data_IF_798778134554
#
_entry.id   IF_798778134554
#
_cell.length_a   1.000
_cell.length_b   1.000
_cell.length_c   1.000
_cell.angle_alpha   90.00
_cell.angle_beta   90.00
_cell.angle_gamma   90.00
#
_symmetry.space_group_name_H-M   'P 1'
#
loop_
_entity.id
_entity.type
_entity.pdbx_description
1 polymer ?
#
# COMPACT_ATOMS: atom_id res chain seq x y z
N UNK A 1 25.78 48.68 6.89
CA UNK A 1 24.66 47.92 5.80
C UNK A 1 25.55 46.04 5.76
N UNK A 2 25.08 45.23 6.49
CA UNK A 2 25.20 43.99 6.00
C UNK A 2 25.30 43.64 4.88
N UNK A 3 26.25 43.76 4.19
CA UNK A 3 26.02 42.68 2.78
C UNK A 3 26.76 41.60 2.09
N UNK A 4 25.70 40.80 1.85
CA UNK A 4 26.31 39.30 1.32
C UNK A 4 27.43 39.46 0.55
N UNK A 5 28.95 38.57 1.15
CA UNK A 5 30.13 38.71 0.55
C UNK A 5 29.93 36.95 -0.06
N UNK A 6 30.28 36.42 -1.42
CA UNK A 6 29.93 35.37 -1.77
C UNK A 6 30.94 35.05 -2.57
N UNK A 7 31.75 35.64 -2.57
CA UNK A 7 33.22 35.83 -3.28
C UNK A 7 34.10 35.10 -2.13
N UNK A 8 34.38 35.58 -0.88
CA UNK A 8 34.55 34.83 0.33
C UNK A 8 34.93 33.56 0.40
N UNK A 9 36.27 32.97 0.46
CA UNK A 9 36.87 31.59 0.15
C UNK A 9 36.93 31.24 2.03
N UNK A 10 35.89 30.81 2.17
CA UNK A 10 36.38 29.70 4.08
C UNK A 10 36.39 28.60 4.12
N UNK A 11 37.48 28.03 4.65
CA UNK A 11 37.90 26.65 5.34
C UNK A 11 37.10 26.55 6.59
N UNK A 12 35.60 25.60 6.44
CA UNK A 12 34.92 25.11 7.39
C UNK A 12 35.05 23.80 7.36
N UNK A 13 35.23 23.42 8.48
CA UNK A 13 35.84 22.02 9.07
C UNK A 13 34.48 21.31 9.24
N UNK A 14 34.03 20.25 8.94
CA UNK A 14 32.69 19.49 9.50
C UNK A 14 32.50 18.21 9.73
N UNK A 15 32.38 18.26 10.76
CA UNK A 15 32.08 17.13 11.63
C UNK A 15 30.85 16.51 11.45
N UNK A 16 30.19 15.39 10.73
CA UNK A 16 29.30 14.90 10.25
C UNK A 16 28.12 14.75 11.30
N UNK A 17 28.41 14.22 12.37
CA UNK A 17 27.56 14.51 13.61
C UNK A 17 26.98 15.64 13.80
N UNK A 18 27.74 16.50 14.11
CA UNK A 18 27.33 17.66 14.39
C UNK A 18 26.19 18.63 13.37
N UNK A 19 26.04 18.57 11.50
CA UNK A 19 25.01 18.16 10.80
C UNK A 19 23.71 18.06 11.65
N UNK A 20 23.32 17.50 13.05
CA UNK A 20 22.15 17.35 13.23
C UNK A 20 21.90 17.46 14.49
N UNK A 21 20.96 18.41 15.15
CA UNK A 21 20.82 18.49 16.52
C UNK A 21 20.77 17.18 17.68
N UNK A 22 20.92 16.76 18.48
CA UNK A 22 21.04 16.07 19.29
C UNK A 22 19.44 15.22 19.01
N UNK A 23 18.37 15.96 19.20
CA UNK A 23 17.25 15.65 19.38
C UNK A 23 16.59 15.10 17.40
N UNK A 24 17.26 15.54 16.65
CA UNK A 24 16.91 15.42 15.40
C UNK A 24 16.19 14.45 14.97
N UNK A 25 14.88 14.09 14.23
CA UNK A 25 14.41 12.84 14.19
C UNK A 25 15.18 11.71 13.31
N UNK A 26 15.87 12.51 12.25
CA UNK A 26 16.82 11.48 11.51
C UNK A 26 17.44 10.56 12.52
N UNK A 27 18.09 10.74 13.62
CA UNK A 27 18.68 10.14 14.28
C UNK A 27 17.64 8.86 15.05
N UNK A 28 16.71 8.79 15.25
CA UNK A 28 15.65 8.01 15.49
C UNK A 28 15.09 6.84 14.34
N UNK A 29 15.35 7.89 13.39
CA UNK A 29 14.91 6.91 12.16
C UNK A 29 16.34 5.78 12.14
N UNK A 30 17.77 6.38 12.04
CA UNK A 30 19.01 5.35 12.31
C UNK A 30 19.26 4.20 13.02
N UNK A 31 18.98 4.91 14.97
CA UNK A 31 18.66 3.39 16.01
C UNK A 31 17.04 2.70 15.65
N UNK A 32 16.11 3.02 14.62
CA UNK A 32 15.11 2.45 14.64
C UNK A 32 15.64 1.03 13.45
N UNK A 33 16.44 1.62 12.59
CA UNK A 33 17.19 0.94 11.47
C UNK A 33 18.33 -0.34 12.05
N UNK A 34 18.78 0.23 12.71
CA UNK A 34 19.91 -0.38 13.61
C UNK A 34 19.16 -1.82 14.75
N UNK A 35 18.00 -1.64 15.01
CA UNK A 35 17.12 -2.37 15.68
C UNK A 35 16.86 -3.35 14.69
N UNK A 36 16.65 -3.45 13.44
CA UNK A 36 15.86 -4.20 11.98
C UNK A 36 16.83 -5.75 11.57
N UNK A 37 16.43 -6.40 11.78
CA UNK A 37 17.23 -7.85 11.22
C UNK A 37 17.44 -7.60 9.04
N UNK A 38 18.81 -6.38 9.39
CA UNK A 38 19.31 -6.43 7.82
C UNK A 38 20.07 -7.63 8.01
N UNK A 39 20.19 -8.79 8.45
CA UNK A 39 20.74 -9.95 7.75
C UNK A 39 20.40 -10.53 6.55
N UNK A 40 18.61 -10.80 6.14
CA UNK A 40 19.17 -11.07 4.79
C UNK A 40 19.22 -10.20 3.54
N UNK A 41 19.49 -8.77 3.97
CA UNK A 41 19.57 -7.92 2.75
C UNK A 41 21.16 -8.23 2.69
N UNK A 42 22.00 -8.18 3.76
CA UNK A 42 23.41 -8.26 3.80
C UNK A 42 23.77 -9.54 3.82
N UNK A 43 22.92 -10.68 3.45
CA UNK A 43 23.13 -11.65 2.52
C UNK A 43 22.79 -12.02 1.36
N UNK A 44 22.10 -11.02 0.23
CA UNK A 44 21.81 -10.68 -0.68
C UNK A 44 23.12 -10.01 -1.91
N UNK A 45 23.56 -9.19 -0.90
CA UNK A 45 24.84 -8.68 -1.12
C UNK A 45 26.08 -10.27 -2.17
N UNK A 46 26.11 -10.15 -3.47
CA UNK A 46 27.11 -10.99 -3.79
C UNK A 46 28.59 -10.36 -4.31
N UNK A 47 28.95 -9.67 -2.94
CA UNK A 47 30.55 -9.66 -2.93
C UNK A 47 31.34 -10.73 -2.84
N UNK A 48 32.08 -11.02 -4.15
CA UNK A 48 33.20 -11.95 -4.13
C UNK A 48 34.34 -11.17 -3.50
N UNK A 49 35.29 -11.87 -2.81
CA UNK A 49 36.46 -11.65 -2.73
C UNK A 49 36.97 -11.48 -4.32
N UNK A 50 37.79 -10.60 -5.01
CA UNK A 50 38.69 -10.37 -5.66
C UNK A 50 37.59 -10.07 -7.09
N UNK A 51 36.63 -9.46 -7.31
CA UNK A 51 35.46 -9.18 -7.99
C UNK A 51 35.66 -7.81 -8.70
N UNK A 52 36.17 -7.18 -9.74
CA UNK A 52 36.16 -6.00 -10.28
C UNK A 52 34.54 -4.90 -10.45
N UNK A 53 34.25 -4.42 -8.88
CA UNK A 53 32.93 -3.63 -8.94
C UNK A 53 32.69 -2.98 -7.43
N UNK A 54 32.22 -1.71 -7.93
CA UNK A 54 32.17 -0.68 -6.81
C UNK A 54 31.77 -1.18 -5.62
N UNK A 55 32.21 -0.81 -4.52
CA UNK A 55 31.91 -1.72 -2.57
C UNK A 55 30.27 -1.58 -3.06
N UNK A 56 29.36 -2.46 -2.57
CA UNK A 56 27.82 -2.31 -2.49
C UNK A 56 28.06 -1.36 -1.11
N UNK A 57 26.46 -0.50 -1.84
CA UNK A 57 26.32 0.23 -0.23
C UNK A 57 25.44 -0.44 0.57
N UNK A 58 25.64 0.06 2.26
CA UNK A 58 25.24 -0.43 2.85
C UNK A 58 23.77 -0.01 3.23
N UNK A 59 23.25 -1.58 3.30
CA UNK A 59 21.76 -1.58 3.23
C UNK A 59 21.21 -0.71 4.50
N UNK A 60 21.87 -1.01 5.44
CA UNK A 60 21.65 -0.21 6.67
C UNK A 60 21.29 1.67 6.40
N UNK A 61 21.53 2.00 5.38
CA UNK A 61 22.06 3.53 4.81
C UNK A 61 20.74 3.52 3.90
N UNK A 62 20.45 2.75 3.07
CA UNK A 62 19.29 2.59 1.92
C UNK A 62 18.09 2.18 2.54
N UNK A 63 17.67 1.81 3.83
CA UNK A 63 16.62 1.43 4.00
C UNK A 63 16.45 3.13 5.26
N UNK A 64 17.23 3.20 5.88
CA UNK A 64 17.45 4.66 6.61
C UNK A 64 16.81 6.00 5.63
N UNK A 65 17.56 5.75 4.73
CA UNK A 65 17.12 6.80 3.77
C UNK A 65 15.70 6.69 3.05
N UNK A 66 15.09 5.65 2.73
CA UNK A 66 13.50 5.07 2.28
C UNK A 66 12.73 5.57 3.42
N UNK A 67 13.24 4.89 4.89
CA UNK A 67 12.17 5.28 6.24
C UNK A 67 12.26 6.77 6.43
N UNK A 68 13.84 7.46 5.79
CA UNK A 68 13.21 9.14 6.39
C UNK A 68 12.73 9.79 5.30
N UNK A 69 12.73 9.46 3.60
CA UNK A 69 12.55 9.80 2.80
C UNK A 69 10.83 9.70 3.16
N UNK A 70 10.36 8.68 3.31
CA UNK A 70 8.94 8.68 4.02
C UNK A 70 7.87 9.19 4.38
N UNK A 71 9.23 9.71 5.52
CA UNK A 71 8.62 10.61 6.63
C UNK A 71 8.05 11.87 6.00
N UNK A 72 9.51 12.16 5.58
CA UNK A 72 9.49 13.55 4.64
C UNK A 72 8.36 13.91 3.31
N UNK A 73 7.97 13.11 3.12
CA UNK A 73 6.80 12.97 2.10
C UNK A 73 7.35 12.64 0.57
N UNK A 74 8.90 12.20 1.00
CA UNK A 74 9.83 12.15 -0.82
C UNK A 74 9.66 11.11 -1.11
N UNK A 75 8.90 10.72 -2.24
CA UNK A 75 8.59 9.37 -3.39
C UNK A 75 9.27 9.13 -4.45
N UNK A 76 10.42 9.92 -4.89
CA UNK A 76 11.00 9.52 -5.78
C UNK A 76 12.47 8.97 -5.39
N UNK A 77 13.08 8.09 -5.97
CA UNK A 77 14.56 7.58 -6.08
C UNK A 77 15.64 9.02 -6.69
N UNK A 78 15.00 9.75 -7.25
CA UNK A 78 15.85 10.59 -8.28
C UNK A 78 15.84 11.75 -7.10
N UNK A 79 14.79 11.86 -6.36
CA UNK A 79 14.39 12.95 -5.46
C UNK A 79 15.94 12.53 -4.63
N UNK A 80 15.80 11.50 -4.08
CA UNK A 80 15.93 11.40 -2.51
C UNK A 80 18.01 10.81 -2.87
N UNK A 81 18.24 11.26 -4.26
CA UNK A 81 19.75 10.96 -4.47
C UNK A 81 20.09 12.27 -4.29
N UNK A 82 18.79 13.42 -5.18
CA UNK A 82 19.60 15.05 -4.74
C UNK A 82 19.78 15.14 -3.71
N UNK A 83 18.97 14.84 -2.53
CA UNK A 83 18.70 15.45 -1.55
C UNK A 83 20.31 14.67 -0.51
N UNK A 84 20.31 13.61 -0.95
CA UNK A 84 21.27 13.03 -0.67
C UNK A 84 23.16 13.94 -0.46
N UNK A 85 22.71 14.66 -1.54
CA UNK A 85 24.11 15.87 -1.75
C UNK A 85 23.67 17.02 -0.91
N UNK A 86 22.61 17.18 -0.94
CA UNK A 86 22.20 19.02 -0.50
C UNK A 86 22.47 19.34 0.95
N UNK A 87 20.99 18.48 1.33
CA UNK A 87 20.74 18.08 2.62
C UNK A 87 21.19 17.42 3.98
N UNK A 88 21.21 18.17 4.69
CA UNK A 88 22.11 17.81 5.63
C UNK A 88 21.63 16.88 6.61
N UNK A 89 20.13 16.33 6.48
CA UNK A 89 19.38 15.02 7.24
C UNK A 89 19.82 13.38 6.30
N UNK A 90 19.92 14.30 5.03
CA UNK A 90 20.23 12.59 3.90
C UNK A 90 21.43 12.85 4.34
N UNK A 91 22.74 13.96 4.17
CA UNK A 91 24.05 13.63 4.18
C UNK A 91 24.63 12.78 5.76
N UNK A 92 24.17 13.42 6.83
CA UNK A 92 24.10 12.43 7.94
C UNK A 92 23.40 11.23 7.85
N UNK A 93 22.68 10.82 7.25
CA UNK A 93 22.41 9.52 7.13
C UNK A 93 23.25 8.63 6.08
N UNK A 94 23.72 9.34 4.81
CA UNK A 94 24.55 8.76 3.96
C UNK A 94 26.28 8.62 4.37
N UNK A 95 26.69 9.41 5.67
CA UNK A 95 27.82 8.78 6.73
C UNK A 95 28.52 9.32 5.67
N UNK A 96 28.88 9.81 4.10
CA UNK A 96 29.91 10.51 3.33
C UNK A 96 29.49 9.51 2.59
N UNK A 97 29.14 8.28 2.33
CA UNK A 97 28.64 7.29 1.16
C UNK A 97 28.08 7.88 -0.30
N UNK A 98 28.42 7.59 -0.75
CA UNK A 98 27.54 7.88 -2.42
C UNK A 98 26.45 6.82 -2.46
N UNK A 99 24.96 7.38 -2.82
CA UNK A 99 23.70 6.90 -2.90
C UNK A 99 23.50 6.82 -4.54
N UNK A 100 23.31 6.17 -5.10
CA UNK A 100 22.76 6.33 -6.23
C UNK A 100 21.05 5.96 -6.83
N UNK A 101 20.70 6.52 -7.66
CA UNK A 101 18.95 6.38 -7.71
C UNK A 101 18.63 5.13 -8.26
N UNK A 102 19.39 4.30 -8.40
CA UNK A 102 18.90 2.90 -9.02
C UNK A 102 19.22 2.19 -8.12
N UNK A 103 20.40 1.88 -6.94
CA UNK A 103 20.51 1.64 -5.56
C UNK A 103 18.71 1.53 -4.85
N UNK A 104 18.48 3.05 -4.65
CA UNK A 104 17.06 3.21 -4.07
C UNK A 104 16.04 2.78 -4.75
N UNK A 105 15.70 2.78 -6.04
CA UNK A 105 14.43 2.65 -6.72
C UNK A 105 14.44 0.99 -6.60
N UNK A 106 15.38 -0.32 -6.31
CA UNK A 106 15.64 -1.57 -6.51
C UNK A 106 15.02 -2.16 -5.19
N UNK A 107 15.72 -1.27 -3.80
CA UNK A 107 15.69 -1.96 -2.20
C UNK A 107 14.33 -1.10 -2.06
N UNK A 108 13.41 -0.33 -2.60
CA UNK A 108 12.68 0.40 -2.32
C UNK A 108 11.27 -0.63 -2.69
N UNK A 109 11.71 -1.79 -3.74
CA UNK A 109 11.03 -2.24 -4.26
C UNK A 109 10.62 -3.92 -4.47
N UNK A 110 11.83 -4.69 -4.18
CA UNK A 110 12.92 -5.31 -4.42
C UNK A 110 12.47 -6.26 -2.73
N UNK A 111 12.39 -5.87 -1.93
CA UNK A 111 12.01 -6.48 -0.48
C UNK A 111 11.12 -6.48 0.05
N UNK A 112 9.67 -6.84 -0.85
CA UNK A 112 8.66 -6.63 -0.12
C UNK A 112 8.33 -7.54 1.08
N UNK A 113 8.82 -8.72 1.20
CA UNK A 113 8.55 -10.05 1.73
C UNK A 113 9.61 -9.38 3.31
N UNK A 114 10.66 -9.12 3.19
CA UNK A 114 11.39 -8.59 4.01
C UNK A 114 10.91 -7.07 4.77
N UNK A 115 10.74 -6.33 4.12
CA UNK A 115 9.39 -5.17 5.07
C UNK A 115 8.33 -5.63 5.57
N UNK A 116 7.62 -6.65 5.07
CA UNK A 116 6.33 -7.20 5.83
C UNK A 116 6.66 -8.38 7.21
N UNK A 117 8.15 -8.97 6.77
CA UNK A 117 8.66 -9.55 8.30
C UNK A 117 9.17 -8.65 9.60
N UNK A 118 9.53 -7.36 8.60
CA UNK A 118 9.57 -6.05 10.13
C UNK A 118 8.54 -5.82 10.56
N UNK A 119 7.73 -5.31 9.60
CA UNK A 119 6.46 -5.10 10.24
C UNK A 119 5.82 -5.96 11.64
N UNK A 120 5.82 -6.96 11.06
CA UNK A 120 5.63 -8.59 11.61
C UNK A 120 6.29 -8.48 13.48
N UNK A 121 7.65 -8.52 13.52
CA UNK A 121 8.66 -8.43 14.13
C UNK A 121 8.60 -7.21 15.06
N UNK A 122 8.51 -5.81 14.68
CA UNK A 122 8.36 -5.16 15.11
C UNK A 122 6.96 -5.18 16.36
N UNK A 123 5.77 -5.63 15.56
CA UNK A 123 4.45 -5.53 16.49
C UNK A 123 4.85 -6.53 17.26
N UNK A 124 5.96 -7.92 17.06
CA UNK A 124 6.15 -9.39 18.01
C UNK A 124 6.71 -9.00 18.92
N UNK A 125 7.79 -7.81 19.52
CA UNK A 125 8.43 -7.53 19.70
C UNK A 125 7.27 -6.60 21.12
N UNK A 126 6.83 -5.82 20.36
CA UNK A 126 5.86 -5.02 21.25
C UNK A 126 5.03 -5.72 22.08
N UNK A 127 4.56 -6.93 21.60
CA UNK A 127 3.30 -8.14 22.53
C UNK A 127 4.04 -8.76 23.50
N UNK A 128 4.93 -8.61 23.18
CA UNK A 128 5.93 -9.61 24.43
C UNK A 128 6.22 -9.03 25.63
N UNK A 129 6.66 -7.45 25.27
CA UNK A 129 7.12 -6.02 26.12
C UNK A 129 5.23 -5.98 26.75
N UNK A 130 4.11 -6.38 26.47
CA UNK A 130 2.74 -6.06 26.58
C UNK A 130 2.90 -4.67 26.30
N UNK A 131 3.08 -3.99 25.59
CA UNK A 131 2.81 -2.62 25.07
C UNK A 131 1.81 -2.59 23.89
N UNK A 132 1.98 -3.73 23.29
CA UNK A 132 0.80 -3.48 22.21
C UNK A 132 -0.13 -5.18 22.82
N UNK A 133 -1.32 -5.34 22.03
CA UNK A 133 -2.48 -6.40 22.90
C UNK A 133 -3.17 -6.62 21.53
N UNK A 134 -3.35 -5.95 20.55
CA UNK A 134 -4.09 -6.41 19.21
C UNK A 134 -5.91 -6.47 19.79
N UNK A 135 -5.80 -6.58 21.41
CA UNK A 135 -7.60 -6.83 21.85
C UNK A 135 -8.63 -6.06 20.89
N UNK A 136 -8.13 -4.79 20.34
CA UNK A 136 -9.35 -3.97 19.46
C UNK A 136 -8.73 -3.00 18.16
N UNK A 137 -9.14 -3.95 17.31
CA UNK A 137 -8.31 -3.90 16.21
C UNK A 137 -9.17 -3.02 15.16
N UNK A 138 -8.55 -1.78 14.19
CA UNK A 138 -9.42 -1.15 13.49
C UNK A 138 -8.81 -1.11 12.24
N UNK A 139 -10.26 -1.64 11.09
CA UNK A 139 -9.41 -1.35 9.66
C UNK A 139 -10.07 -0.14 8.75
N UNK A 140 -9.52 -0.14 8.39
CA UNK A 140 -9.88 0.74 7.25
C UNK A 140 -9.11 0.64 5.58
N UNK A 141 -10.01 1.23 4.85
CA UNK A 141 -9.64 0.95 2.97
C UNK A 141 -9.31 2.22 2.79
N UNK A 142 -7.93 3.08 1.96
CA UNK A 142 -7.89 4.11 1.34
C UNK A 142 -7.41 3.65 -0.46
N UNK A 143 -7.97 4.78 -1.13
CA UNK A 143 -8.13 4.81 -2.52
C UNK A 143 -6.81 5.40 -2.82
N UNK A 144 -5.54 4.95 -3.23
CA UNK A 144 -4.49 5.06 -3.87
C UNK A 144 -3.92 5.36 -5.25
N UNK A 145 -3.83 6.37 -6.33
CA UNK A 145 -3.92 6.59 -7.51
C UNK A 145 -2.79 5.17 -7.91
N UNK A 146 -3.31 4.42 -8.80
CA UNK A 146 -1.19 3.93 -9.46
C UNK A 146 -1.15 4.61 -10.33
N UNK A 147 0.37 4.29 -10.59
CA UNK A 147 1.27 4.89 -11.45
C UNK A 147 0.65 4.36 -13.12
N UNK A 148 -0.77 4.82 -13.17
CA UNK A 148 -1.11 4.60 -14.80
C UNK A 148 -2.14 6.03 -14.62
N UNK A 149 -2.52 6.39 -16.43
CA UNK A 149 -3.68 7.64 -16.83
C UNK A 149 -5.23 6.58 -16.88
N UNK A 150 -6.01 7.24 -17.07
CA UNK A 150 -7.15 6.55 -17.50
C UNK A 150 -6.77 6.32 -18.79
N UNK A 151 -6.12 7.12 -20.17
CA UNK A 151 -6.42 6.99 -21.17
C UNK A 151 -5.03 5.85 -21.72
N UNK A 152 -4.46 5.23 -20.54
CA UNK A 152 -3.90 4.16 -20.48
C UNK A 152 -4.71 2.28 -20.44
N UNK A 153 -6.22 2.92 -20.54
CA UNK A 153 -6.97 1.80 -20.21
C UNK A 153 -7.39 1.46 -21.41
N UNK A 154 -7.10 0.18 -21.88
CA UNK A 154 -7.86 0.11 -23.43
C UNK A 154 -8.66 -1.28 -23.33
N UNK A 155 -9.40 -1.41 -23.95
CA UNK A 155 -10.41 -2.57 -24.34
C UNK A 155 -9.84 -3.77 -25.07
N UNK A 156 -9.82 -5.36 -24.97
CA UNK A 156 -9.12 -6.21 -25.97
C UNK A 156 -8.50 -5.75 -27.38
N UNK A 157 -9.06 -5.65 -28.42
CA UNK A 157 -9.07 -5.19 -29.44
C UNK A 157 -7.59 -4.69 -29.69
N UNK A 158 -7.95 -3.26 -28.85
CA UNK A 158 -6.44 -2.12 -29.62
C UNK A 158 -4.97 -2.90 -28.23
N UNK A 159 -5.94 -3.51 -27.30
CA UNK A 159 -4.34 -4.53 -26.24
C UNK A 159 -3.70 -5.09 -27.33
N UNK A 160 -4.58 -6.04 -28.26
CA UNK A 160 -3.93 -7.18 -29.05
C UNK A 160 -3.24 -6.63 -30.17
N UNK A 161 -3.45 -5.20 -30.79
CA UNK A 161 -2.93 -4.67 -31.63
C UNK A 161 -1.45 -3.97 -31.54
N UNK A 162 -1.70 -3.41 -30.09
CA UNK A 162 -0.36 -2.94 -29.11
C UNK A 162 0.49 -3.59 -28.99
N UNK A 163 -0.01 -5.02 -28.52
CA UNK A 163 1.30 -6.10 -28.15
C UNK A 163 1.59 -6.71 -29.39
N UNK A 164 1.23 -7.12 -30.66
CA UNK A 164 1.26 -7.25 -31.52
C UNK A 164 2.87 -6.03 -32.33
N UNK A 165 2.38 -5.15 -31.91
CA UNK A 165 2.97 -3.90 -32.37
C UNK A 165 4.83 -3.87 -31.48
N UNK A 166 4.13 -3.58 -30.27
CA UNK A 166 5.53 -4.02 -29.69
C UNK A 166 6.35 -5.16 -29.67
N UNK A 167 5.58 -6.59 -30.11
CA UNK A 167 6.81 -7.54 -30.72
C UNK A 167 7.46 -7.42 -31.66
N UNK A 168 6.72 -6.89 -32.98
CA UNK A 168 7.14 -6.28 -33.81
C UNK A 168 8.37 -5.27 -33.99
N UNK A 169 8.64 -4.34 -32.58
CA UNK A 169 9.29 -3.50 -32.19
C UNK A 169 10.73 -4.36 -31.47
N UNK A 170 10.40 -5.28 -30.72
CA UNK A 170 11.26 -5.90 -30.19
C UNK A 170 12.51 -6.65 -30.75
N UNK A 171 11.50 -7.46 -32.45
CA UNK A 171 12.51 -8.13 -33.07
C UNK A 171 13.20 -7.10 -33.90
N UNK A 172 12.79 -6.14 -34.47
CA UNK A 172 13.31 -5.06 -34.87
C UNK A 172 14.51 -4.96 -34.33
N UNK A 173 14.90 -4.39 -32.93
CA UNK A 173 15.37 -3.72 -32.42
C UNK A 173 16.86 -5.08 -31.58
N UNK A 174 15.91 -6.36 -31.72
CA UNK A 174 17.06 -7.32 -31.80
C UNK A 174 18.08 -7.76 -32.73
N UNK A 175 17.12 -7.51 -33.73
CA UNK A 175 18.31 -7.78 -35.56
C UNK A 175 19.17 -6.56 -35.44
N UNK A 176 18.71 -5.47 -34.89
CA UNK A 176 19.63 -4.26 -35.13
C UNK A 176 21.04 -4.56 -34.08
N UNK A 177 20.67 -4.71 -33.13
CA UNK A 177 21.70 -4.93 -31.77
C UNK A 177 22.78 -5.70 -31.65
N UNK A 178 22.20 -7.00 -33.31
CA UNK A 178 23.48 -8.35 -33.52
C UNK A 178 24.58 -7.40 -34.63
N UNK A 179 23.66 -6.52 -35.31
CA UNK A 179 24.71 -5.99 -36.42
C UNK A 179 26.01 -4.61 -36.29
N UNK A 180 25.49 -4.05 -35.16
CA UNK A 180 26.24 -2.68 -34.82
C UNK A 180 27.75 -3.07 -33.99
N UNK A 181 28.89 -2.14 -34.30
CA UNK A 181 30.16 -1.99 -33.61
C UNK A 181 30.30 -1.26 -33.00
N UNK A 182 29.99 -0.41 -31.50
CA UNK A 182 30.59 0.60 -31.01
C UNK A 182 30.16 0.23 -29.93
N UNK A 183 31.16 0.69 -28.54
CA UNK A 183 30.82 0.86 -27.10
C UNK A 183 29.35 2.01 -26.18
N UNK A 184 29.38 3.10 -27.06
CA UNK A 184 28.11 3.86 -27.04
C UNK A 184 26.99 3.81 -26.93
N UNK A 185 27.12 3.36 -28.55
CA UNK A 185 25.86 2.84 -29.39
C UNK A 185 25.26 1.62 -28.31
N UNK A 186 26.37 0.80 -28.04
CA UNK A 186 25.57 -0.71 -27.32
C UNK A 186 24.99 0.14 -26.20
N UNK A 187 25.32 1.11 -25.62
CA UNK A 187 24.68 1.22 -24.06
C UNK A 187 22.93 1.62 -24.47
N UNK A 188 23.22 2.72 -25.45
CA UNK A 188 21.97 3.44 -25.59
C UNK A 188 20.84 2.55 -26.91
N UNK A 189 21.34 1.18 -27.44
CA UNK A 189 20.70 0.31 -28.24
C UNK A 189 20.03 -0.50 -26.94
N UNK A 190 21.04 -0.63 -25.82
CA UNK A 190 20.18 -1.94 -25.11
C UNK A 190 19.55 -1.42 -24.27
N UNK A 191 19.69 -0.06 -23.89
CA UNK A 191 18.66 1.04 -23.02
C UNK A 191 16.86 0.62 -23.90
N UNK A 192 17.20 0.85 -24.39
CA UNK A 192 15.96 1.00 -25.75
C UNK A 192 15.55 -0.27 -25.88
N UNK A 193 16.24 -1.73 -26.25
CA UNK A 193 15.58 -2.62 -26.13
C UNK A 193 15.15 -3.32 -25.25
N UNK A 194 15.81 -2.96 -23.82
CA UNK A 194 15.03 -3.24 -22.78
C UNK A 194 13.84 -2.31 -22.07
N UNK A 195 13.64 -0.93 -22.51
CA UNK A 195 11.95 -0.63 -22.32
C UNK A 195 10.97 -0.95 -23.33
N UNK A 196 11.51 -1.66 -24.63
CA UNK A 196 10.81 -2.22 -25.40
C UNK A 196 10.51 -3.55 -24.98
N UNK A 197 11.26 -4.55 -24.77
CA UNK A 197 10.93 -5.94 -23.86
C UNK A 197 9.88 -5.43 -22.42
N UNK A 198 10.21 -4.42 -21.59
CA UNK A 198 9.23 -3.78 -20.72
C UNK A 198 7.83 -3.41 -20.92
N UNK A 199 7.92 -2.96 -22.27
CA UNK A 199 6.87 -2.40 -22.85
C UNK A 199 6.01 -3.74 -23.49
N UNK A 200 6.36 -5.03 -23.95
CA UNK A 200 5.98 -5.79 -24.44
C UNK A 200 5.40 -6.84 -23.19
N UNK A 201 6.04 -7.28 -22.94
CA UNK A 201 5.53 -7.77 -21.47
C UNK A 201 4.50 -7.17 -20.75
N UNK A 202 4.50 -5.87 -20.48
CA UNK A 202 3.10 -4.98 -19.75
C UNK A 202 2.06 -5.10 -20.68
N UNK A 203 2.39 -5.29 -22.28
CA UNK A 203 0.87 -5.43 -23.15
C UNK A 203 0.10 -7.01 -23.18
N UNK A 204 1.00 -8.53 -22.78
CA UNK A 204 0.47 -9.65 -22.39
C UNK A 204 0.49 -10.17 -21.55
N UNK A 205 1.29 -9.06 -20.35
CA UNK A 205 0.10 -8.99 -18.67
C UNK A 205 -0.78 -8.51 -18.77
N UNK A 206 -1.15 -7.11 -19.86
CA UNK A 206 -2.73 -6.75 -19.86
C UNK A 206 -3.78 -8.03 -20.32
N UNK A 207 -2.82 -8.28 -21.45
CA UNK A 207 -3.82 -9.28 -22.41
C UNK A 207 -4.43 -10.65 -21.25
N UNK A 208 -3.00 -11.10 -20.70
CA UNK A 208 -3.51 -12.34 -19.54
C UNK A 208 -4.13 -11.44 -18.16
N UNK A 209 -4.69 -10.34 -18.07
CA UNK A 209 -5.47 -9.62 -17.18
C UNK A 209 -6.58 -9.41 -17.32
N UNK A 210 -7.19 -8.77 -19.07
CA UNK A 210 -7.76 -9.08 -19.62
C UNK A 210 -8.93 -10.23 -19.51
N UNK A 211 -7.95 -11.65 -20.05
CA UNK A 211 -8.66 -13.12 -19.81
C UNK A 211 -9.28 -13.62 -18.43
N UNK A 212 -8.25 -13.37 -17.51
CA UNK A 212 -8.71 -13.35 -15.96
C UNK A 212 -10.06 -12.70 -15.50
N UNK A 213 -10.37 -11.30 -15.98
CA UNK A 213 -11.34 -10.60 -16.07
C UNK A 213 -12.97 -11.13 -16.48
N UNK A 214 -12.45 -11.80 -17.62
CA UNK A 214 -13.51 -11.95 -18.35
C UNK A 214 -13.67 -13.68 -18.12
N UNK A 215 -12.92 -14.27 -17.35
CA UNK A 215 -13.01 -15.36 -16.79
C UNK A 215 -14.03 -15.59 -15.64
N UNK A 216 -13.58 -14.52 -15.00
CA UNK A 216 -14.40 -14.25 -13.47
C UNK A 216 -15.57 -13.55 -13.44
N UNK A 217 -15.74 -13.01 -14.75
CA UNK A 217 -17.21 -12.10 -14.84
C UNK A 217 -18.78 -13.42 -14.83
N UNK A 218 -18.94 -12.99 -13.95
CA UNK A 218 -20.51 -13.74 -13.99
C UNK A 218 -21.30 -13.97 -15.23
N UNK A 219 -21.49 -15.21 -16.01
CA UNK A 219 -22.65 -15.21 -16.91
C UNK A 219 -23.49 -14.44 -16.52
N UNK A 220 -24.20 -13.30 -17.99
CA UNK A 220 -25.00 -12.85 -18.39
C UNK A 220 -26.21 -13.08 -17.71
N UNK A 221 -26.66 -13.21 -16.40
CA UNK A 221 -27.74 -13.51 -15.77
C UNK A 221 -29.14 -12.63 -16.30
N UNK A 222 -29.49 -12.67 -16.88
CA UNK A 222 -31.13 -12.01 -17.11
C UNK A 222 -31.51 -12.08 -16.10
N UNK A 223 -31.27 -10.62 -15.38
CA UNK A 223 -32.34 -10.39 -13.82
C UNK A 223 -33.30 -10.31 -14.36
N UNK A 224 -34.24 -11.37 -14.22
CA UNK A 224 -35.26 -11.14 -13.81
C UNK A 224 -35.01 -12.09 -12.81
N UNK A 225 -36.28 -10.73 -11.82
CA UNK A 225 -36.57 -10.72 -10.78
C UNK A 225 -35.37 -11.86 -9.48
N UNK A 226 -34.11 -11.02 -9.23
CA UNK A 226 -33.60 -11.20 -8.28
C UNK A 226 -33.55 -10.08 -6.96
N UNK A 227 -35.11 -10.36 -6.32
CA UNK A 227 -35.07 -9.10 -5.07
C UNK A 227 -33.74 -9.41 -4.92
N UNK A 228 -33.44 -7.81 -4.31
CA UNK A 228 -32.40 -7.50 -3.12
C UNK A 228 -33.04 -7.97 -2.19
N UNK A 229 -32.14 -8.78 -1.06
CA UNK A 229 -32.05 -8.88 0.09
C UNK A 229 -32.68 -7.89 1.36
N UNK A 230 -33.53 -6.90 0.30
CA UNK A 230 -34.54 -5.94 1.43
C UNK A 230 -35.88 -5.92 1.06
N UNK A 231 -36.27 -6.78 2.50
CA UNK A 231 -37.96 -6.98 2.75
C UNK A 231 -38.55 -5.53 2.96
N UNK A 232 -38.55 -4.72 2.01
CA UNK A 232 -39.97 -3.51 2.23
C UNK A 232 -40.82 -4.03 0.41
N UNK A 233 -41.85 -4.17 0.37
CA UNK A 233 -42.84 -4.71 -0.60
C UNK A 233 -42.81 -3.55 -1.63
N UNK A 234 -42.94 -4.18 -2.94
CA UNK A 234 -42.11 -3.19 -4.08
C UNK A 234 -43.44 -2.21 -4.22
N UNK A 235 -42.88 -1.05 -3.88
CA UNK A 235 -44.01 0.49 -4.26
C UNK A 235 -44.18 0.14 -5.82
N UNK A 236 -45.54 0.23 -6.53
CA UNK A 236 -45.45 0.73 -7.99
C UNK A 236 -44.68 1.81 -8.78
N UNK A 237 -43.35 1.06 -9.80
CA UNK A 237 -42.85 1.80 -9.86
C UNK A 237 -43.24 2.31 -11.53
N UNK A 238 -43.58 3.33 -11.98
CA UNK A 238 -43.62 3.59 -13.57
C UNK A 238 -42.29 4.52 -13.69
N UNK A 239 -41.70 3.43 -14.34
CA UNK A 239 -40.62 4.13 -15.55
C UNK A 239 -39.88 2.98 -16.02
N UNK A 240 -40.39 2.62 -17.70
CA UNK A 240 -38.84 1.41 -17.96
C UNK A 240 -38.11 2.03 -18.65
N UNK A 241 -37.26 2.39 -17.72
CA UNK A 241 -35.90 3.18 -18.61
C UNK A 241 -34.80 1.89 -18.82
N UNK A 242 -35.14 1.17 -20.19
CA UNK A 242 -34.18 0.46 -20.87
C UNK A 242 -32.58 0.53 -20.61
N UNK A 243 -31.97 -0.72 -20.22
CA UNK A 243 -30.97 -1.39 -19.82
C UNK A 243 -29.88 -0.66 -20.65
N UNK A 244 -29.08 0.37 -20.33
CA UNK A 244 -27.38 0.43 -20.63
C UNK A 244 -26.72 -1.04 -20.40
N UNK A 245 -26.22 -1.61 -21.75
CA UNK A 245 -25.49 -2.71 -21.93
C UNK A 245 -24.14 -2.42 -20.70
N UNK A 246 -23.93 -3.59 -19.91
CA UNK A 246 -22.77 -3.74 -19.52
C UNK A 246 -21.51 -3.38 -20.01
N UNK A 247 -20.87 -1.93 -19.84
CA UNK A 247 -19.63 -1.31 -20.62
C UNK A 247 -17.66 -2.78 -20.33
N UNK A 248 -17.67 -2.82 -21.93
CA UNK A 248 -16.88 -3.78 -22.10
C UNK A 248 -15.55 -3.67 -21.34
N UNK A 249 -14.99 -4.56 -20.60
CA UNK A 249 -13.71 -4.19 -19.64
C UNK A 249 -12.50 -3.70 -20.06
N UNK A 250 -11.86 -3.01 -19.19
CA UNK A 250 -11.01 -2.46 -19.98
C UNK A 250 -9.53 -2.54 -18.75
N UNK A 251 -8.26 -2.40 -19.57
CA UNK A 251 -6.78 -3.25 -18.97
C UNK A 251 -5.82 -2.14 -19.32
N UNK A 252 -4.89 -1.54 -18.66
CA UNK A 252 -4.61 -0.57 -18.71
C UNK A 252 -3.57 -1.06 -19.11
N UNK A 253 -2.37 -0.07 -20.46
CA UNK A 253 -0.99 -0.56 -21.05
C UNK A 253 -0.13 -0.01 -20.19
N UNK A 254 -0.69 0.57 -19.11
CA UNK A 254 0.78 0.88 -18.15
C UNK A 254 0.95 0.31 -16.87
N UNK A 255 -0.27 -0.01 -16.32
CA UNK A 255 -0.35 -0.67 -15.39
C UNK A 255 -1.35 -1.90 -15.15
N UNK A 256 -1.34 -3.19 -15.78
CA UNK A 256 -2.00 -4.18 -16.16
C UNK A 256 -3.03 -4.38 -14.64
N UNK A 257 -2.36 -4.30 -13.27
CA UNK A 257 -3.21 -4.74 -12.56
C UNK A 257 -4.33 -3.70 -11.87
N UNK A 258 -3.70 -2.16 -12.15
CA UNK A 258 -4.86 -1.22 -12.12
C UNK A 258 -6.12 -0.96 -12.04
N UNK A 259 -6.86 -0.63 -11.31
CA UNK A 259 -8.55 -0.53 -11.63
C UNK A 259 -9.02 0.82 -11.77
N UNK A 260 -10.13 1.06 -12.38
CA UNK A 260 -10.45 2.23 -12.37
C UNK A 260 -11.14 2.97 -10.81
N UNK A 261 -11.15 3.46 -9.81
CA UNK A 261 -11.59 3.22 -8.48
C UNK A 261 -12.56 5.14 -8.46
N UNK A 262 -13.57 5.06 -7.62
CA UNK A 262 -14.12 6.24 -7.18
C UNK A 262 -13.09 6.67 -6.28
N UNK A 263 -12.56 7.84 -6.31
CA UNK A 263 -11.58 8.81 -5.30
C UNK A 263 -12.64 8.96 -4.34
N UNK A 264 -11.38 9.90 -3.15
CA UNK A 264 -12.35 10.66 -2.05
C UNK A 264 -12.98 12.13 -2.47
N UNK A 265 -12.63 12.52 -3.99
CA UNK A 265 -13.01 13.54 -4.69
C UNK A 265 -14.02 13.19 -5.37
N UNK A 266 -14.64 12.40 -5.43
CA UNK A 266 -15.99 11.75 -6.34
C UNK A 266 -15.15 11.14 -7.98
N UNK A 267 -14.05 11.95 -8.55
CA UNK A 267 -13.48 11.26 -9.51
C UNK A 267 -12.95 9.98 -9.71
N UNK A 268 -13.11 9.42 -11.01
CA UNK A 268 -13.16 8.16 -11.21
C UNK A 268 -11.58 8.02 -11.36
N UNK A 269 -10.03 7.24 -11.04
CA UNK A 269 -8.96 7.22 -11.93
C UNK A 269 -8.37 5.48 -11.57
N UNK A 270 -7.44 5.45 -12.43
CA UNK A 270 -7.05 4.07 -11.67
C UNK A 270 -6.36 4.34 -10.90
N UNK A 271 -6.44 3.30 -9.80
CA UNK A 271 -5.93 2.73 -8.35
C UNK A 271 -5.95 1.79 -7.53
N UNK A 272 -5.28 1.90 -6.52
CA UNK A 272 -5.62 0.22 -6.09
C UNK A 272 -6.09 1.03 -4.32
N UNK A 273 -6.63 -0.07 -3.78
CA UNK A 273 -7.30 0.05 -2.53
C UNK A 273 -6.08 -0.69 -1.47
N UNK A 274 -5.80 0.67 -0.70
CA UNK A 274 -4.62 0.05 0.10
C UNK A 274 -5.42 -0.14 1.51
N UNK A 275 -5.00 -1.24 1.87
CA UNK A 275 -5.80 -1.44 3.26
C UNK A 275 -5.20 -1.77 4.69
N UNK A 276 -5.56 -1.07 5.79
CA UNK A 276 -4.50 -1.09 6.99
C UNK A 276 -5.40 -1.67 8.11
N UNK A 277 -4.70 -2.43 8.67
CA UNK A 277 -5.25 -3.30 10.47
C UNK A 277 -3.98 -2.11 11.45
N UNK A 278 -5.05 -1.57 12.00
CA UNK A 278 -4.54 -0.38 13.48
C UNK A 278 -5.09 -1.47 15.05
N UNK A 279 -3.88 -1.30 15.48
CA UNK A 279 -4.18 -1.27 16.75
C UNK A 279 -4.73 0.02 17.59
N UNK A 280 -6.30 0.16 17.85
CA UNK A 280 -6.72 0.99 18.32
C UNK A 280 -6.27 1.63 19.88
N UNK A 281 -5.72 0.94 20.54
CA UNK A 281 -5.01 1.70 22.02
C UNK A 281 -3.66 2.36 21.19
N UNK A 282 -2.57 1.80 20.64
CA UNK A 282 -1.35 2.31 20.04
C UNK A 282 -1.21 3.40 18.51
N UNK A 283 -2.18 2.99 18.08
CA UNK A 283 -2.65 3.49 16.31
C UNK A 283 -1.15 2.99 16.09
N UNK A 284 -0.85 2.22 16.12
CA UNK A 284 0.46 1.08 14.98
C UNK A 284 -0.31 0.21 14.40
N UNK A 285 0.15 0.23 13.28
CA UNK A 285 -0.38 -0.39 11.91
C UNK A 285 0.18 -2.17 12.52
N UNK A 286 -0.51 -2.93 12.26
CA UNK A 286 -0.12 -4.30 12.72
C UNK A 286 -0.43 -5.37 11.29
N UNK A 287 -1.51 -4.65 10.06
CA UNK A 287 -1.11 -5.44 9.12
C UNK A 287 -1.47 -4.28 7.94
N UNK A 288 -1.07 -5.14 6.76
CA UNK A 288 -1.81 -3.86 5.40
C UNK A 288 -1.68 -4.67 4.71
N UNK A 289 -2.32 -4.42 3.43
CA UNK A 289 -3.31 -5.51 1.90
C UNK A 289 -2.81 -4.28 1.05
N UNK A 290 -2.44 -4.70 -0.02
CA UNK A 290 -3.10 -4.17 -1.67
C UNK A 290 -3.90 -4.92 -2.46
N UNK A 291 -5.10 -4.35 -2.83
CA UNK A 291 -6.30 -4.84 -3.62
C UNK A 291 -6.54 -3.82 -4.91
N UNK A 292 -7.08 -4.46 -5.81
CA UNK A 292 -7.66 -4.19 -7.15
C UNK A 292 -9.06 -3.72 -6.69
N UNK A 293 -9.29 -4.05 -6.00
CA UNK A 293 -11.15 -4.09 -5.34
C UNK A 293 -11.09 -2.46 -5.33
N UNK A 294 -12.13 -1.71 -5.93
CA UNK A 294 -12.43 -0.41 -5.75
C UNK A 294 -13.51 -0.79 -4.48
N UNK A 295 -14.22 -1.93 -3.63
CA UNK A 295 -14.89 -1.77 -2.61
C UNK A 295 -14.26 -2.11 -1.49
N UNK A 296 -14.36 -1.76 0.06
CA UNK A 296 -13.90 -2.80 0.85
C UNK A 296 -14.56 -3.97 1.48
N UNK A 297 -15.91 -4.12 0.76
CA UNK A 297 -16.80 -4.94 0.98
C UNK A 297 -15.67 -6.56 0.41
N UNK A 298 -15.87 -7.19 1.83
CA UNK A 298 -15.06 -8.56 1.35
C UNK A 298 -13.84 -8.54 2.24
N UNK A 299 -13.25 -7.27 2.72
CA UNK A 299 -11.62 -7.12 2.81
C UNK A 299 -11.68 -7.62 4.08
N UNK A 300 -12.87 -7.66 5.14
CA UNK A 300 -12.21 -7.79 6.61
C UNK A 300 -11.89 -9.13 6.62
N UNK A 301 -12.43 -10.37 6.87
CA UNK A 301 -11.61 -11.61 6.72
C UNK A 301 -10.45 -11.84 6.17
N UNK A 302 -10.65 -11.45 5.14
CA UNK A 302 -8.59 -11.68 4.64
C UNK A 302 -7.66 -11.05 5.37
N UNK A 303 -8.11 -9.98 5.67
CA UNK A 303 -7.13 -8.96 6.86
C UNK A 303 -7.10 -9.53 8.52
N UNK A 304 -7.90 -9.65 9.06
CA UNK A 304 -8.43 -10.55 10.13
C UNK A 304 -7.56 -11.49 10.05
N UNK A 305 -7.74 -12.60 9.23
CA UNK A 305 -7.03 -14.28 9.07
C UNK A 305 -5.87 -13.77 8.90
N UNK A 306 -5.13 -12.84 8.07
CA UNK A 306 -3.74 -12.22 8.24
C UNK A 306 -3.19 -11.69 9.47
N UNK A 307 -3.41 -11.43 10.32
CA UNK A 307 -3.46 -10.99 12.04
C UNK A 307 -3.63 -11.82 12.42
N UNK A 308 -4.17 -12.86 12.60
CA UNK A 308 -4.37 -13.78 13.23
C UNK A 308 -3.22 -14.74 12.90
N UNK A 309 -2.92 -15.15 11.92
CA UNK A 309 -2.04 -16.06 11.16
C UNK A 309 -0.54 -15.74 12.00
N UNK A 310 -0.27 -14.13 11.71
CA UNK A 310 0.59 -13.11 12.13
C UNK A 310 1.37 -13.16 13.32
N UNK A 311 0.04 -13.40 14.28
CA UNK A 311 0.65 -13.02 16.07
C UNK A 311 0.41 -13.91 16.60
N UNK A 312 -0.45 -15.28 16.06
CA UNK A 312 -1.23 -15.72 16.95
C UNK A 312 -2.37 -15.46 18.17
N UNK A 313 -2.93 -14.51 17.48
CA UNK A 313 -3.49 -13.71 18.61
C UNK A 313 -5.35 -13.33 17.72
N UNK A 314 -6.14 -13.63 18.35
CA UNK A 314 -7.50 -13.34 17.94
C UNK A 314 -7.80 -11.73 18.94
N UNK A 315 -7.99 -10.48 17.97
CA UNK A 315 -9.00 -9.95 18.43
C UNK A 315 -9.77 -10.23 19.01
N UNK A 316 -10.16 -8.87 20.27
CA UNK A 316 -11.70 -9.03 20.94
C UNK A 316 -13.16 -8.56 20.06
N UNK A 317 -12.22 -7.50 19.31
CA UNK A 317 -13.20 -6.42 18.69
C UNK A 317 -12.54 -5.40 17.86
N UNK A 318 -13.25 -6.14 16.05
CA UNK A 318 -12.85 -5.80 15.35
C UNK A 318 -13.63 -4.78 13.93
N UNK A 319 -13.22 -3.32 14.01
CA UNK A 319 -13.84 -2.28 14.10
C UNK A 319 -13.45 -2.10 12.46
N UNK A 320 -14.82 -1.56 11.74
CA UNK A 320 -14.38 -1.31 10.77
C UNK A 320 -15.74 -0.49 9.74
N UNK A 321 -15.92 0.50 8.71
CA UNK A 321 -16.63 1.22 8.42
C UNK A 321 -18.14 0.33 8.01
N UNK A 322 -18.82 0.99 7.37
CA UNK A 322 -20.08 0.56 6.46
C UNK A 322 -19.66 -0.51 5.63
N UNK A 323 -18.42 0.33 4.94
CA UNK A 323 -18.12 -0.57 4.09
C UNK A 323 -17.68 -2.02 3.93
N UNK A 324 -17.31 -2.37 5.45
CA UNK A 324 -17.03 -3.74 5.21
C UNK A 324 -18.23 -4.83 5.25
N UNK A 325 -19.32 -4.09 6.23
CA UNK A 325 -20.53 -5.33 6.47
C UNK A 325 -20.93 -5.82 5.08
N UNK A 326 -20.11 -6.88 5.51
CA UNK A 326 -20.91 -8.51 4.96
C UNK A 326 -21.43 -9.51 6.06
N UNK A 327 -22.46 -9.93 5.72
CA UNK A 327 -22.75 -10.55 7.04
C UNK A 327 -22.24 -11.51 7.26
N UNK A 328 -21.92 -12.58 5.98
CA UNK A 328 -21.08 -13.85 5.75
C UNK A 328 -19.39 -13.31 6.57
N UNK A 329 -18.84 -12.32 6.65
CA UNK A 329 -17.87 -12.00 7.40
C UNK A 329 -17.97 -11.76 8.78
N UNK A 330 -19.05 -10.89 9.24
CA UNK A 330 -19.57 -10.85 10.61
C UNK A 330 -19.73 -12.75 11.27
N UNK A 331 -20.11 -12.98 10.57
CA UNK A 331 -20.37 -14.40 11.18
C UNK A 331 -19.40 -15.37 11.15
N UNK A 332 -17.94 -15.34 10.09
CA UNK A 332 -16.74 -16.05 10.10
C UNK A 332 -15.82 -15.29 11.15
N UNK A 333 -16.02 -14.55 11.75
CA UNK A 333 -15.41 -13.26 12.71
C UNK A 333 -15.78 -13.79 14.05
N UNK A 334 -17.30 -13.97 14.17
CA UNK A 334 -17.85 -14.27 15.38
C UNK A 334 -17.41 -15.62 15.94
N UNK A 335 -17.59 -16.52 15.05
CA UNK A 335 -17.38 -18.01 14.84
C UNK A 335 -15.21 -18.50 15.52
N UNK A 336 -14.69 -17.29 15.03
CA UNK A 336 -13.34 -16.96 15.47
C UNK A 336 -13.17 -16.58 16.75
N UNK A 337 -14.04 -15.95 17.63
CA UNK A 337 -14.42 -15.33 18.66
C UNK A 337 -13.92 -13.72 18.92
N UNK A 338 -14.07 -13.12 17.61
CA UNK A 338 -14.03 -11.97 17.37
C UNK A 338 -15.02 -11.00 17.10
N UNK A 339 -15.47 -9.79 17.90
CA UNK A 339 -16.77 -9.28 17.66
C UNK A 339 -16.74 -7.91 16.39
N UNK A 340 -17.48 -8.36 15.67
CA UNK A 340 -17.46 -7.37 14.58
C UNK A 340 -17.83 -5.98 15.07
N UNK A 341 -17.22 -4.89 14.76
CA UNK A 341 -17.80 -3.47 15.02
C UNK A 341 -18.03 -2.48 13.65
N UNK A 342 -18.76 -2.94 13.28
CA UNK A 342 -19.21 -2.10 11.89
C UNK A 342 -20.67 -1.78 11.84
N UNK A 343 -21.10 -0.79 11.58
CA UNK A 343 -22.39 -0.37 11.30
C UNK A 343 -23.32 -1.37 10.12
N UNK A 344 -24.55 -1.59 10.93
CA UNK A 344 -25.61 -1.79 9.93
C UNK A 344 -25.70 -1.53 8.77
N UNK A 345 -26.30 -1.88 7.39
CA UNK A 345 -26.84 -0.89 6.36
C UNK A 345 -28.25 -0.26 6.89
N UNK A 346 -28.50 1.21 6.81
CA UNK A 346 -29.43 1.77 6.60
C UNK A 346 -30.86 1.11 6.06
N UNK A 347 -32.10 0.49 6.52
CA UNK A 347 -33.11 0.96 5.73
C UNK A 347 -33.42 2.13 4.81
N UNK A 348 -34.19 1.71 3.74
CA UNK A 348 -34.71 3.19 3.44
C UNK A 348 -35.98 3.28 3.64
N UNK A 349 -36.72 2.06 4.55
CA UNK A 349 -38.09 2.90 5.22
C UNK A 349 -37.10 3.09 6.79
N UNK A 350 -37.46 4.36 7.50
CA UNK A 350 -37.39 4.70 8.70
C UNK A 350 -37.85 4.30 9.45
N UNK A 351 -38.87 3.02 9.40
CA UNK A 351 -39.57 2.45 10.89
C UNK A 351 -38.69 1.21 10.83
N UNK A 352 -37.75 0.65 10.17
CA UNK A 352 -37.17 -0.53 10.93
C UNK A 352 -35.75 -0.16 10.91
N UNK A 353 -35.89 -0.70 12.32
CA UNK A 353 -34.49 -0.13 13.11
C UNK A 353 -33.37 -1.27 12.67
N UNK A 354 -32.11 -0.65 12.25
CA UNK A 354 -31.50 -1.48 11.52
C UNK A 354 -30.75 -1.91 12.86
N UNK A 355 -30.93 -1.62 14.30
CA UNK A 355 -30.01 -2.42 15.12
C UNK A 355 -31.15 -3.22 16.02
N UNK A 356 -32.04 -3.73 15.28
CA UNK A 356 -33.36 -4.71 15.59
C UNK A 356 -32.67 -5.98 14.94
N UNK A 357 -32.41 -7.39 16.03
CA UNK A 357 -32.23 -8.66 15.24
C UNK A 357 -33.60 -8.80 14.18
N UNK A 358 -32.66 -9.46 12.86
CA UNK A 358 -33.79 -9.95 12.53
C UNK A 358 -34.31 -11.48 11.77
N UNK A 359 -35.40 -11.90 11.32
CA UNK A 359 -35.84 -13.22 11.87
C UNK A 359 -35.10 -14.59 11.07
N UNK A 360 -34.48 -14.06 9.72
CA UNK A 360 -33.29 -14.49 9.35
C UNK A 360 -32.30 -14.44 9.29
N UNK A 361 -31.81 -13.57 10.48
CA UNK A 361 -30.28 -13.51 11.61
C UNK A 361 -30.61 -14.70 11.73
N UNK A 362 -28.67 -15.04 12.07
CA UNK A 362 -28.25 -16.00 13.27
C UNK A 362 -28.09 -15.40 14.19
N UNK A 363 -27.90 -16.69 15.52
CA UNK A 363 -27.20 -15.55 16.50
C UNK A 363 -26.20 -14.90 16.68
N UNK A 364 -24.98 -15.19 16.05
CA UNK A 364 -24.36 -14.24 15.38
C UNK A 364 -24.45 -12.80 15.13
N UNK A 365 -25.24 -12.78 13.91
CA UNK A 365 -26.15 -11.62 13.57
C UNK A 365 -26.63 -10.67 14.15
N UNK A 366 -27.34 -11.30 15.40
CA UNK A 366 -28.14 -10.70 16.27
C UNK A 366 -27.42 -10.26 17.02
N UNK A 367 -26.17 -10.92 17.55
CA UNK A 367 -25.80 -9.85 18.85
C UNK A 367 -24.51 -9.26 18.56
N UNK A 368 -24.29 -9.19 17.04
CA UNK A 368 -23.99 -8.18 16.23
C UNK A 368 -24.43 -7.11 16.22
N UNK A 369 -25.87 -6.91 16.11
CA UNK A 369 -26.79 -5.74 15.81
C UNK A 369 -27.17 -5.10 17.01
N UNK A 370 -27.44 -6.13 18.29
CA UNK A 370 -27.65 -5.59 19.72
C UNK A 370 -26.12 -4.64 20.19
N UNK A 371 -25.17 -5.61 19.75
CA UNK A 371 -23.64 -5.21 20.26
C UNK A 371 -24.19 -3.32 19.20
N UNK A 372 -24.20 -3.42 17.86
CA UNK A 372 -23.98 -2.05 17.50
C UNK A 372 -25.11 -1.39 17.91
N UNK A 373 -26.54 -1.40 18.54
CA UNK A 373 -27.46 -0.58 19.38
C UNK A 373 -26.78 -0.38 20.64
N UNK A 374 -25.92 -1.07 21.78
CA UNK A 374 -25.43 -0.80 22.78
C UNK A 374 -24.63 0.65 22.94
N UNK A 375 -24.70 1.08 23.91
CA UNK A 375 -23.58 2.28 24.43
C UNK A 375 -21.95 1.53 24.39
N UNK A 376 -21.86 0.15 24.52
CA UNK A 376 -20.76 -0.08 24.61
C UNK A 376 -20.00 -0.26 23.22
N UNK A 377 -21.17 -0.80 21.95
CA UNK A 377 -20.62 -1.06 20.66
C UNK A 377 -20.73 1.00 20.51
N UNK A 378 -21.47 1.62 20.55
CA UNK A 378 -21.12 3.03 20.53
C UNK A 378 -19.88 3.73 20.86
N UNK A 379 -19.71 2.93 22.18
CA UNK A 379 -18.36 3.72 22.75
C UNK A 379 -17.26 3.19 21.82
N UNK A 380 -16.95 1.43 21.48
CA UNK A 380 -16.18 0.97 20.80
C UNK A 380 -16.42 1.80 19.07
N UNK A 381 -17.16 1.99 18.65
CA UNK A 381 -17.16 2.55 17.39
C UNK A 381 -16.58 3.89 17.00
N UNK A 382 -16.38 4.57 18.62
CA UNK A 382 -15.86 6.13 18.23
C UNK A 382 -14.31 5.60 17.91
N UNK A 383 -14.04 4.83 18.95
CA UNK A 383 -12.26 4.51 17.96
C UNK A 383 -12.03 4.24 16.98
N UNK A 384 -12.66 4.24 16.19
CA UNK A 384 -12.14 4.09 14.84
C UNK A 384 -11.31 5.50 14.18
N UNK A 385 -12.23 6.09 14.17
CA UNK A 385 -11.77 7.54 13.87
C UNK A 385 -10.49 8.13 14.28
N UNK A 386 -10.67 7.95 15.51
CA UNK A 386 -9.45 7.95 15.87
C UNK A 386 -7.91 7.31 16.13
N UNK A 387 -8.07 6.62 15.38
CA UNK A 387 -7.49 5.40 15.13
C UNK A 387 -7.26 4.88 13.59
N UNK A 388 -7.87 4.41 12.73
CA UNK A 388 -7.39 3.84 11.22
C UNK A 388 -7.43 5.44 10.88
N UNK A 389 -8.28 6.16 10.45
CA UNK A 389 -8.64 7.12 9.79
C UNK A 389 -7.20 8.57 10.07
N UNK A 390 -6.75 8.22 11.42
CA UNK A 390 -6.20 9.19 11.71
C UNK A 390 -4.52 8.47 11.03
N UNK A 391 -4.25 6.69 11.10
CA UNK A 391 -3.10 6.28 10.44
C UNK A 391 -3.20 6.77 8.89
N UNK A 392 -4.45 6.72 8.60
CA UNK A 392 -4.75 6.63 6.87
C UNK A 392 -4.39 8.76 6.39
N UNK A 393 -4.61 9.64 7.53
CA UNK A 393 -4.40 10.74 7.33
C UNK A 393 -2.99 10.91 7.52
N UNK A 394 -2.10 10.59 8.14
CA UNK A 394 -1.05 10.21 8.32
C UNK A 394 0.13 10.20 6.87
N UNK A 395 -0.31 8.76 6.74
CA UNK A 395 0.33 8.23 5.53
C UNK A 395 -0.15 8.83 3.95
N UNK A 396 -1.51 9.66 4.20
CA UNK A 396 -1.51 11.06 2.58
C UNK A 396 -0.85 11.82 3.05
N UNK A 397 -0.77 12.34 4.23
CA UNK A 397 0.04 14.03 4.66
C UNK A 397 1.93 13.59 3.82
N UNK A 398 2.45 12.49 4.21
CA UNK A 398 3.73 11.67 3.98
C UNK A 398 3.72 11.24 2.74
N UNK A 399 2.85 11.44 1.25
CA UNK A 399 2.53 11.71 0.22
C UNK A 399 1.99 10.31 -0.62
N UNK A 400 1.49 9.93 0.57
CA UNK A 400 0.79 8.33 0.01
C UNK A 400 -0.57 9.03 -0.60
N UNK A 401 -0.90 9.72 -1.93
CA UNK A 401 -2.05 9.99 -2.56
C UNK A 401 -1.67 9.54 -4.14
N UNK A 402 -0.59 8.98 -4.41
CA UNK A 402 -0.61 8.29 -5.58
C UNK A 402 0.97 6.79 -5.49
N UNK A 403 0.69 5.61 -6.08
CA UNK A 403 2.09 4.78 -6.07
C UNK A 403 2.82 5.73 -7.09
N UNK A 404 4.06 5.63 -6.74
CA UNK A 404 5.20 5.94 -8.10
C UNK A 404 5.82 4.59 -8.11
N UNK A 405 5.35 3.39 -8.21
CA UNK A 405 5.32 2.06 -9.12
C UNK A 405 4.20 1.85 -9.18
N UNK A 406 4.47 0.26 -10.41
CA UNK A 406 3.50 -0.17 -11.11
C UNK A 406 3.59 -1.78 -10.73
N UNK A 407 1.77 -2.27 -10.45
CA UNK A 407 1.99 -3.70 -9.91
C UNK A 407 1.41 -3.61 -8.61
N UNK A 408 0.32 -4.65 -7.82
CA UNK A 408 0.56 -4.87 -6.62
C UNK A 408 1.68 -4.69 -5.77
N UNK A 409 2.61 -5.91 -5.71
CA UNK A 409 3.58 -6.61 -5.14
C UNK A 409 4.53 -5.28 -4.92
N UNK A 410 4.62 -4.18 -5.96
CA UNK A 410 5.61 -3.41 -5.61
C UNK A 410 4.64 -2.10 -4.85
N UNK A 411 3.37 -1.79 -4.93
CA UNK A 411 2.05 -1.06 -4.33
C UNK A 411 2.43 -1.56 -2.82
N UNK A 412 2.68 -2.90 -2.63
CA UNK A 412 2.39 -3.34 -1.17
C UNK A 412 4.05 -3.49 -0.63
N UNK A 413 4.71 -3.04 -1.46
CA UNK A 413 6.40 -2.70 -1.12
C UNK A 413 6.23 -1.28 -0.42
N UNK A 414 5.54 -0.28 -1.29
CA UNK A 414 5.65 1.18 -0.43
C UNK A 414 4.64 1.22 0.45
N UNK A 415 3.44 0.48 0.41
CA UNK A 415 2.85 0.07 1.71
C UNK A 415 3.40 0.16 2.85
N UNK A 416 3.91 -0.76 2.73
CA UNK A 416 4.64 -1.75 4.18
C UNK A 416 6.30 -0.14 4.56
N UNK A 417 6.83 0.28 3.88
CA UNK A 417 7.87 1.45 4.22
C UNK A 417 6.70 2.87 4.94
N UNK A 418 5.47 3.21 4.54
CA UNK A 418 4.33 4.17 5.17
C UNK A 418 4.19 3.36 6.19
N UNK A 419 4.19 1.82 6.61
CA UNK A 419 3.26 1.38 7.78
C UNK A 419 5.26 0.82 9.07
N UNK A 420 5.88 1.36 8.12
CA UNK A 420 7.12 1.35 9.03
C UNK A 420 7.51 2.73 9.78
N UNK A 421 7.49 3.54 8.32
CA UNK A 421 7.71 4.80 9.05
C UNK A 421 6.93 5.31 10.15
N UNK A 422 5.64 4.84 9.61
CA UNK A 422 4.49 5.43 10.70
C UNK A 422 4.52 4.59 11.86
N UNK A 423 4.64 3.75 12.33
CA UNK A 423 5.03 2.67 13.35
C UNK A 423 6.36 3.85 14.17
N UNK A 424 7.70 3.81 13.56
CA UNK A 424 8.68 4.82 13.94
C UNK A 424 8.31 5.68 14.73
N UNK A 425 7.33 6.45 14.04
CA UNK A 425 7.12 7.68 14.37
C UNK A 425 5.74 7.69 15.54
N UNK A 426 5.08 6.84 15.56
CA UNK A 426 4.16 6.20 16.72
C UNK A 426 5.22 6.15 17.87
N UNK A 427 5.74 5.05 17.77
CA UNK A 427 7.09 4.67 18.99
C UNK A 427 7.52 5.85 19.64
N UNK A 428 8.19 6.49 18.73
CA UNK A 428 8.57 7.66 19.27
C UNK A 428 7.62 9.02 20.28
N UNK A 429 6.59 8.92 20.07
CA UNK A 429 5.58 9.66 20.08
C UNK A 429 5.28 9.29 21.70
N UNK A 430 5.10 7.76 21.73
CA UNK A 430 4.69 6.69 22.48
C UNK A 430 6.02 6.56 23.80
N UNK A 431 7.02 7.18 23.69
CA UNK A 431 8.03 7.35 24.40
C UNK A 431 8.71 5.49 24.31
N UNK A 432 8.02 4.77 23.39
CA UNK A 432 9.10 3.12 23.26
C UNK A 432 9.80 3.11 22.43
N UNK A 433 11.26 2.44 23.41
CA UNK A 433 12.33 2.13 22.65
C UNK A 433 12.67 1.30 21.82
N UNK A 434 13.35 1.28 20.84
CA UNK A 434 12.97 0.28 19.90
C UNK A 434 14.12 -0.65 20.29
N UNK A 435 13.48 -1.83 20.65
CA UNK A 435 14.62 -3.19 20.96
C UNK A 435 15.08 -3.73 20.09
N UNK A 436 16.15 -4.32 19.92
CA UNK A 436 16.87 -5.27 18.97
C UNK A 436 15.85 -6.85 19.50
N UNK A 437 15.57 -7.15 18.67
CA UNK A 437 14.49 -8.59 19.00
C UNK A 437 16.00 -9.54 19.21
#
# INVERSE_FOLDING_TARGET
MLRAQRDQVELRPCELDALLAPDHPARNVWAFVQALDLAPLYAAIKSVRGGAGAPATDPAILVALWLWATIDGVGSARELARLCERDDAYRWICGGVGVNHHSLSDVRTQHAAWLDAQLTRSMAALMERRLVTLNVVAQDGMRVRAAAKAASLRRRERLQRLHEQAQAQLQALKAELHEDAGASSRRKQAAQERAAREREQRLAQALATMDKIERLRPPKKDKKAKGRDHDDPPAPSASGTARKPEPEPRVSTTDPEARVMKMADGGFRPAFNAQLAVDAPTQLIAAVAVTNSGSDMGQMAPMHQQLVQRYGRVPKHWLGDGGFTKLQAIEALHAQGTQAVVPPPSSRNPAIDPFAPKDSDSAALAQWRALMGSDEGKVLYRQRGATVECANAQLRRRGLQQFNVRGLLKAHAVLLWHALAHNLMRMCSLGIAFAAS
#
